data_IF_819952940977
#
_entry.id   IF_819952940977
#
_cell.length_a   1.000
_cell.length_b   1.000
_cell.length_c   1.000
_cell.angle_alpha   90.00
_cell.angle_beta   90.00
_cell.angle_gamma   90.00
#
_symmetry.space_group_name_H-M   'P 1'
#
loop_
_entity.id
_entity.type
_entity.pdbx_description
1 polymer ?
#
# COMPACT_ATOMS: atom_id res chain seq x y z
N UNK A 1 31.39 22.32 75.78
CA UNK A 1 31.39 20.79 75.21
C UNK A 1 30.42 20.48 74.44
N UNK A 2 30.54 20.61 73.09
CA UNK A 2 29.84 19.81 72.12
C UNK A 2 30.20 19.96 70.63
N UNK A 3 30.61 18.15 70.29
CA UNK A 3 31.08 17.61 69.52
C UNK A 3 30.01 17.66 68.00
N UNK A 4 30.33 18.53 67.16
CA UNK A 4 29.47 18.64 66.21
C UNK A 4 30.49 17.18 64.97
N UNK A 5 29.54 16.36 64.46
CA UNK A 5 29.61 15.45 63.64
C UNK A 5 29.77 15.58 62.37
N UNK A 6 30.42 15.73 61.39
CA UNK A 6 30.57 16.15 59.85
C UNK A 6 29.65 14.50 59.41
N UNK A 7 29.02 14.70 58.93
CA UNK A 7 28.97 12.94 57.93
C UNK A 7 29.41 13.89 56.06
N UNK A 8 30.36 13.12 55.74
CA UNK A 8 30.39 12.96 54.43
C UNK A 8 29.58 11.79 53.62
N UNK A 9 29.04 12.68 53.01
CA UNK A 9 28.03 12.09 52.06
C UNK A 9 29.15 11.61 50.78
N UNK A 10 29.45 10.65 50.67
CA UNK A 10 29.86 9.84 49.05
C UNK A 10 29.12 9.46 48.37
N UNK A 11 28.94 10.29 47.72
CA UNK A 11 27.71 10.31 45.81
C UNK A 11 28.75 9.08 45.12
N UNK A 12 28.34 7.67 45.13
CA UNK A 12 28.98 6.97 44.19
C UNK A 12 28.47 6.87 42.81
N UNK A 13 29.13 7.99 41.76
CA UNK A 13 28.68 7.86 40.56
C UNK A 13 28.43 6.28 39.42
N UNK A 14 27.71 5.61 39.55
CA UNK A 14 27.25 4.44 38.63
C UNK A 14 27.30 5.10 37.39
N UNK A 15 28.47 5.06 36.57
CA UNK A 15 28.47 5.23 35.00
C UNK A 15 27.74 4.09 34.75
N UNK A 16 26.36 3.99 34.19
CA UNK A 16 25.85 3.06 33.28
C UNK A 16 26.48 3.13 31.65
N UNK A 17 26.98 2.05 31.09
CA UNK A 17 27.34 2.38 29.90
C UNK A 17 25.98 2.78 29.14
N UNK A 18 26.15 4.01 28.08
CA UNK A 18 25.81 4.25 26.86
C UNK A 18 26.04 3.18 25.95
N UNK A 19 25.01 2.21 25.69
CA UNK A 19 25.12 1.59 24.25
C UNK A 19 24.20 2.74 23.67
N UNK A 20 25.46 3.06 22.56
CA UNK A 20 25.35 3.88 21.39
C UNK A 20 24.64 2.51 20.44
N UNK A 21 23.38 2.82 20.09
CA UNK A 21 22.34 1.96 19.23
C UNK A 21 23.47 2.32 18.16
N UNK A 22 24.09 1.81 17.02
CA UNK A 22 24.71 1.90 15.72
C UNK A 22 23.53 1.64 14.92
N UNK A 23 22.63 2.69 15.22
CA UNK A 23 21.83 2.63 13.97
C UNK A 23 22.01 2.82 12.97
N UNK A 24 22.40 2.09 11.55
CA UNK A 24 22.82 2.45 10.30
C UNK A 24 22.39 3.18 10.02
N UNK A 25 22.29 4.18 9.76
CA UNK A 25 21.40 5.61 8.85
C UNK A 25 21.96 5.25 7.76
N UNK A 26 20.67 4.74 6.75
CA UNK A 26 20.81 4.53 5.68
C UNK A 26 20.47 5.60 5.01
N UNK A 27 22.17 6.29 4.49
CA UNK A 27 22.62 7.15 3.65
C UNK A 27 22.36 7.12 2.45
N UNK A 28 21.68 7.88 1.71
CA UNK A 28 21.98 8.07 -0.11
C UNK A 28 22.84 8.25 -0.49
N UNK A 29 23.49 7.46 -1.52
CA UNK A 29 24.78 7.39 -2.63
C UNK A 29 24.58 7.58 -3.65
N UNK A 30 25.85 8.15 -4.54
CA UNK A 30 25.24 8.54 -5.92
C UNK A 30 25.56 6.58 -5.93
N UNK A 31 24.89 6.53 -7.59
CA UNK A 31 24.98 5.33 -8.10
C UNK A 31 26.32 5.51 -8.86
N UNK A 32 26.87 4.06 -8.14
CA UNK A 32 28.03 3.59 -8.82
C UNK A 32 28.13 3.12 -10.12
N UNK A 33 29.11 3.23 -10.53
CA UNK A 33 29.51 2.43 -12.26
C UNK A 33 29.27 1.10 -12.23
N UNK A 34 29.50 0.03 -11.26
CA UNK A 34 29.38 -1.22 -11.01
C UNK A 34 27.80 -1.17 -10.58
N UNK A 35 27.13 -0.64 -10.05
CA UNK A 35 25.88 -0.57 -9.96
C UNK A 35 25.33 -0.65 -11.18
N UNK A 36 25.64 0.56 -11.66
CA UNK A 36 24.71 0.99 -12.80
C UNK A 36 25.16 -0.16 -14.28
N UNK A 37 26.28 -0.44 -14.58
CA UNK A 37 26.70 -1.65 -15.15
C UNK A 37 25.98 -3.00 -14.74
N UNK A 38 25.95 -3.72 -13.28
CA UNK A 38 25.43 -4.80 -13.59
C UNK A 38 23.72 -5.12 -13.06
N UNK A 39 23.27 -3.57 -13.01
CA UNK A 39 22.01 -3.38 -12.98
C UNK A 39 21.37 -2.82 -14.22
N UNK A 40 22.23 -2.70 -15.24
CA UNK A 40 21.91 -2.15 -16.81
C UNK A 40 21.16 -1.03 -16.51
N UNK A 41 21.86 0.04 -15.79
CA UNK A 41 20.84 1.49 -15.19
C UNK A 41 21.26 2.36 -16.63
N UNK A 42 20.07 3.32 -16.95
CA UNK A 42 20.49 4.31 -17.83
C UNK A 42 21.48 5.26 -16.89
N UNK A 43 22.85 5.50 -16.78
CA UNK A 43 23.30 6.69 -15.86
C UNK A 43 22.95 8.11 -16.45
N UNK A 44 22.23 8.92 -17.66
CA UNK A 44 21.40 9.49 -17.78
C UNK A 44 20.79 10.15 -16.91
N UNK A 45 19.84 9.36 -16.49
CA UNK A 45 18.22 9.03 -15.82
C UNK A 45 18.82 8.47 -14.36
N UNK A 46 19.60 7.72 -13.84
CA UNK A 46 19.92 7.37 -12.88
C UNK A 46 21.08 8.04 -11.80
N UNK A 47 20.53 8.47 -11.14
CA UNK A 47 21.67 9.55 -10.19
C UNK A 47 22.23 9.04 -8.64
N UNK A 48 21.09 8.31 -7.78
CA UNK A 48 21.36 7.87 -6.50
C UNK A 48 21.30 5.96 -6.86
N UNK A 49 21.65 5.70 -5.63
CA UNK A 49 21.82 4.11 -5.77
C UNK A 49 22.16 3.47 -4.38
N UNK A 50 21.37 2.85 -3.51
CA UNK A 50 21.75 2.12 -2.59
C UNK A 50 21.50 0.83 -2.60
N UNK A 51 22.42 0.08 -1.82
CA UNK A 51 21.75 -1.72 -1.91
C UNK A 51 21.77 -1.84 -0.51
N UNK A 52 20.59 -2.71 -0.08
CA UNK A 52 20.44 -3.46 1.34
C UNK A 52 19.57 -4.72 0.87
N UNK A 53 20.08 -5.54 1.19
CA UNK A 53 19.76 -7.04 1.70
C UNK A 53 19.43 -7.82 -0.16
N UNK A 54 20.93 -6.67 -0.84
CA UNK A 54 21.00 -7.25 -2.32
C UNK A 54 20.01 -6.83 -2.99
N UNK A 55 19.09 -5.96 -2.77
CA UNK A 55 18.00 -5.25 -3.52
C UNK A 55 18.53 -3.97 -3.65
N UNK A 56 18.42 -3.76 -4.80
CA UNK A 56 19.10 -1.80 -5.51
C UNK A 56 17.84 -1.08 -5.38
N UNK A 57 17.86 -0.02 -4.82
CA UNK A 57 17.17 1.39 -4.85
C UNK A 57 17.61 1.64 -5.81
N UNK A 58 17.42 2.58 -6.65
CA UNK A 58 17.74 3.09 -7.62
C UNK A 58 16.96 4.51 -8.23
N UNK A 59 17.12 6.00 -8.04
CA UNK A 59 16.56 7.01 -8.11
C UNK A 59 16.91 7.86 -9.45
N UNK A 60 16.46 8.82 -9.84
CA UNK A 60 16.56 10.03 -10.31
C UNK A 60 17.57 11.15 -9.45
N UNK A 61 17.84 12.25 -9.53
CA UNK A 61 18.82 13.39 -8.81
C UNK A 61 17.55 13.41 -7.88
N UNK A 62 15.75 13.65 -8.36
CA UNK A 62 15.28 14.83 -7.65
C UNK A 62 14.77 13.82 -6.64
N UNK A 63 14.53 13.00 -6.74
CA UNK A 63 14.06 12.12 -5.91
C UNK A 63 14.73 12.75 -4.00
N UNK A 64 13.61 12.66 -3.49
CA UNK A 64 14.10 13.32 -2.03
C UNK A 64 15.51 12.07 -1.43
N UNK A 65 16.42 12.54 -0.78
CA UNK A 65 17.18 11.92 0.32
C UNK A 65 16.20 10.69 1.01
N UNK A 66 15.40 11.88 2.01
CA UNK A 66 14.64 11.60 2.82
C UNK A 66 14.14 9.78 2.70
N UNK A 67 13.02 10.14 1.23
CA UNK A 67 12.35 9.15 0.85
C UNK A 67 13.45 7.48 0.06
N UNK A 68 14.46 8.27 -0.03
CA UNK A 68 15.60 6.72 -0.48
C UNK A 68 15.81 6.41 0.67
N UNK A 69 16.37 6.89 1.87
CA UNK A 69 16.83 6.51 3.21
C UNK A 69 15.62 5.72 3.48
N UNK A 70 14.33 5.94 3.78
CA UNK A 70 13.27 5.57 4.43
C UNK A 70 12.81 4.30 3.54
N UNK A 71 12.60 4.21 2.69
CA UNK A 71 12.32 2.94 1.60
C UNK A 71 13.87 1.99 1.72
N UNK A 72 15.14 2.70 1.80
CA UNK A 72 16.25 1.52 2.25
C UNK A 72 16.07 0.96 3.72
N UNK A 73 15.76 1.91 4.35
CA UNK A 73 15.20 0.94 6.42
C UNK A 73 14.45 0.15 6.67
N UNK A 74 12.97 0.89 5.76
CA UNK A 74 12.16 -0.01 5.66
C UNK A 74 12.16 -1.31 5.03
N UNK A 75 12.99 -1.72 3.51
CA UNK A 75 13.45 -2.93 3.41
C UNK A 75 14.33 -3.72 4.17
N UNK A 76 15.32 -3.10 4.54
CA UNK A 76 16.43 -3.58 5.76
C UNK A 76 15.41 -4.22 6.18
N UNK A 77 14.24 -3.44 7.29
CA UNK A 77 13.59 -4.39 8.16
C UNK A 77 12.79 -4.92 7.96
N UNK A 78 12.29 -5.23 6.59
CA UNK A 78 11.10 -6.23 6.42
C UNK A 78 11.81 -7.49 5.76
N UNK A 79 13.00 -7.27 5.22
CA UNK A 79 13.75 -8.68 4.91
C UNK A 79 14.65 -9.12 6.51
N UNK A 80 14.70 -8.65 6.97
CA UNK A 80 15.65 -9.25 8.71
C UNK A 80 14.11 -10.09 9.15
N UNK A 81 12.98 -9.12 9.17
CA UNK A 81 11.89 -10.26 9.91
C UNK A 81 10.79 -11.28 9.28
N UNK A 82 11.46 -10.61 7.85
CA UNK A 82 10.37 -12.44 7.29
C UNK A 82 11.15 -13.31 7.17
N UNK A 83 10.81 -14.46 6.90
CA UNK A 83 11.45 -16.31 7.13
C UNK A 83 13.07 -16.06 5.88
N UNK A 84 14.24 -16.36 6.96
CA UNK A 84 15.10 -16.38 6.02
C UNK A 84 15.25 -16.71 4.88
N UNK A 85 14.75 -17.83 4.54
CA UNK A 85 14.80 -18.64 3.17
C UNK A 85 13.96 -18.11 2.13
N UNK A 86 12.69 -17.42 2.39
CA UNK A 86 11.89 -16.49 1.53
C UNK A 86 13.26 -15.47 1.16
N UNK A 87 13.34 -14.41 1.78
CA UNK A 87 14.53 -13.82 2.07
C UNK A 87 15.54 -13.98 1.18
N UNK A 88 16.53 -14.93 1.33
CA UNK A 88 17.36 -15.46 0.34
C UNK A 88 16.93 -15.27 -1.36
N UNK A 89 15.74 -16.18 -1.49
CA UNK A 89 14.80 -16.43 -2.78
C UNK A 89 14.99 -14.86 -2.98
N UNK A 90 14.19 -14.05 -2.71
CA UNK A 90 14.42 -12.09 -3.06
C UNK A 90 15.86 -11.86 -3.29
N UNK A 91 16.60 -11.99 -3.07
CA UNK A 91 17.79 -11.78 -3.16
C UNK A 91 18.55 -12.40 -3.91
N UNK A 92 18.82 -13.35 -4.22
CA UNK A 92 18.39 -14.18 -5.80
C UNK A 92 17.69 -13.72 -6.93
N UNK A 93 17.04 -13.34 -6.80
CA UNK A 93 16.22 -12.33 -7.69
C UNK A 93 16.49 -10.70 -7.88
N UNK A 94 17.35 -10.46 -7.14
CA UNK A 94 17.99 -9.09 -7.48
C UNK A 94 16.79 -8.21 -7.85
N UNK A 95 15.87 -7.85 -6.98
CA UNK A 95 15.07 -6.99 -7.29
C UNK A 95 15.81 -5.96 -7.33
N UNK A 96 15.00 -5.14 -8.01
CA UNK A 96 14.89 -3.64 -8.18
C UNK A 96 14.53 -2.64 -7.68
N UNK A 97 13.85 -1.82 -6.53
CA UNK A 97 13.59 -0.31 -6.30
C UNK A 97 13.34 0.58 -7.07
N UNK A 98 12.96 1.35 -7.74
CA UNK A 98 12.73 2.33 -8.55
C UNK A 98 11.75 3.23 -7.97
N UNK A 99 12.51 4.40 -7.15
CA UNK A 99 11.83 5.76 -6.77
C UNK A 99 11.51 6.51 -8.07
N UNK A 100 10.46 7.57 -7.81
CA UNK A 100 10.03 8.60 -8.66
C UNK A 100 9.09 9.60 -7.70
N UNK A 101 10.32 10.91 -8.37
CA UNK A 101 9.99 11.99 -7.79
C UNK A 101 8.47 12.49 -7.98
N UNK A 102 7.96 13.26 -6.98
CA UNK A 102 6.49 13.77 -6.97
C UNK A 102 6.45 14.38 -8.25
N UNK A 103 6.75 15.24 -8.94
CA UNK A 103 7.18 16.00 -10.09
C UNK A 103 7.28 15.35 -11.66
N UNK A 104 7.85 13.87 -11.01
CA UNK A 104 8.06 12.99 -11.67
C UNK A 104 7.07 11.91 -12.71
N UNK A 105 7.19 11.34 -13.90
CA UNK A 105 5.98 11.04 -13.91
C UNK A 105 6.54 9.53 -14.55
N UNK A 106 5.86 8.48 -14.30
CA UNK A 106 6.23 6.87 -14.65
C UNK A 106 6.81 6.36 -16.23
N UNK A 107 5.95 6.97 -17.23
CA UNK A 107 6.39 7.13 -18.72
C UNK A 107 8.08 7.78 -18.70
N UNK A 108 8.30 8.49 -17.87
CA UNK A 108 9.62 9.43 -18.13
C UNK A 108 10.53 8.21 -17.42
N UNK A 109 10.05 7.19 -16.89
CA UNK A 109 11.82 6.02 -16.48
C UNK A 109 11.55 5.01 -17.93
N UNK A 110 13.25 5.06 -18.10
CA UNK A 110 13.70 4.07 -18.96
C UNK A 110 12.65 2.05 -19.34
N UNK A 111 12.34 2.34 -17.79
CA UNK A 111 11.60 0.88 -17.90
C UNK A 111 10.34 0.59 -18.10
N UNK A 112 9.76 2.19 -17.90
CA UNK A 112 8.39 2.26 -17.73
C UNK A 112 7.42 3.28 -18.92
N UNK A 113 8.71 3.58 -20.50
CA UNK A 113 8.16 4.15 -21.17
C UNK A 113 6.93 3.89 -21.94
N UNK A 114 6.01 4.98 -21.67
CA UNK A 114 4.94 4.76 -22.93
C UNK A 114 4.26 5.22 -24.06
N UNK A 115 3.94 4.85 -24.88
CA UNK A 115 3.42 5.78 -26.12
C UNK A 115 1.96 5.95 -26.10
N UNK A 116 1.49 6.12 -25.10
CA UNK A 116 0.57 6.84 -24.96
C UNK A 116 0.25 8.61 -25.22
N UNK A 117 -0.76 9.05 -25.20
CA UNK A 117 -0.83 10.53 -25.30
C UNK A 117 -2.30 11.30 -24.61
N UNK A 118 -1.77 12.44 -24.89
CA UNK A 118 -3.51 13.11 -24.16
C UNK A 118 -3.74 12.25 -22.32
N UNK A 119 -5.24 12.47 -22.78
CA UNK A 119 -5.85 11.59 -21.42
C UNK A 119 -5.44 10.38 -20.76
N UNK A 120 -5.14 9.31 -21.96
CA UNK A 120 -4.19 8.05 -21.60
C UNK A 120 -3.38 8.22 -21.09
N UNK A 121 -2.61 9.08 -21.21
CA UNK A 121 -1.04 9.29 -20.91
C UNK A 121 -1.18 9.90 -19.34
N UNK A 122 -1.78 10.73 -19.46
CA UNK A 122 -2.25 11.75 -17.83
C UNK A 122 -2.68 10.28 -17.10
N UNK A 123 -3.67 9.61 -17.49
CA UNK A 123 -4.08 8.72 -16.84
C UNK A 123 -3.45 7.69 -15.78
N UNK A 124 -2.17 6.76 -17.10
CA UNK A 124 -1.55 6.39 -17.23
C UNK A 124 -0.07 7.12 -16.01
N UNK A 125 0.40 8.04 -15.89
CA UNK A 125 1.33 8.28 -15.06
C UNK A 125 0.41 8.77 -13.76
N UNK A 126 -0.81 8.98 -13.52
CA UNK A 126 -1.68 9.83 -12.14
C UNK A 126 -1.87 8.02 -11.33
N UNK A 127 -2.20 7.05 -12.26
CA UNK A 127 -2.52 5.56 -11.70
C UNK A 127 -1.47 5.01 -10.94
N UNK A 128 -0.15 5.00 -11.82
CA UNK A 128 1.06 4.16 -12.01
C UNK A 128 2.19 4.53 -10.80
N UNK A 129 1.74 4.65 -9.70
CA UNK A 129 2.58 5.56 -8.49
C UNK A 129 2.98 4.74 -7.55
N UNK A 130 2.80 3.25 -7.45
CA UNK A 130 2.64 1.90 -6.64
C UNK A 130 2.60 0.83 -7.17
N UNK A 131 3.48 0.32 -8.01
CA UNK A 131 3.32 -1.38 -7.65
C UNK A 131 4.41 -2.23 -8.32
N UNK A 132 4.49 -3.46 -8.80
CA UNK A 132 5.69 -5.18 -8.88
C UNK A 132 5.10 -5.33 -10.28
N UNK A 133 6.09 -5.01 -11.44
CA UNK A 133 6.17 -5.77 -12.27
C UNK A 133 7.57 -6.39 -12.40
N UNK A 134 7.18 -7.80 -13.24
CA UNK A 134 8.60 -8.34 -14.04
C UNK A 134 8.76 -7.75 -15.16
N UNK A 135 10.34 -7.48 -15.44
CA UNK A 135 10.35 -7.22 -16.70
C UNK A 135 11.95 -7.60 -16.93
N UNK A 136 11.22 -8.94 -17.71
CA UNK A 136 12.05 -10.21 -18.49
C UNK A 136 11.48 -11.34 -16.82
N UNK A 137 12.89 -11.03 -16.59
CA UNK A 137 13.00 -12.33 -15.16
C UNK A 137 13.31 -11.51 -14.03
N UNK A 138 13.21 -10.65 -13.94
CA UNK A 138 13.75 -9.43 -12.95
C UNK A 138 12.81 -8.78 -12.40
N UNK A 139 12.17 -8.73 -11.32
CA UNK A 139 11.04 -8.12 -10.24
C UNK A 139 11.46 -6.87 -10.36
N UNK A 140 10.38 -5.64 -10.58
CA UNK A 140 11.12 -4.63 -10.94
C UNK A 140 9.72 -3.92 -9.70
N UNK A 141 10.26 -3.17 -8.07
CA UNK A 141 9.06 -2.40 -7.80
C UNK A 141 8.99 -0.91 -7.88
N UNK A 142 8.01 -0.57 -7.36
CA UNK A 142 7.89 0.83 -8.16
C UNK A 142 6.90 1.77 -6.62
N UNK A 143 7.93 3.31 -6.38
CA UNK A 143 7.12 3.42 -5.18
C UNK A 143 7.31 5.22 -5.88
N UNK A 144 6.11 5.77 -5.57
CA UNK A 144 6.37 7.72 -5.79
C UNK A 144 6.39 7.94 -3.98
N UNK A 145 7.51 8.89 -4.33
CA UNK A 145 8.18 9.89 -3.10
C UNK A 145 6.89 9.93 -1.82
N UNK A 146 5.31 10.63 -2.62
CA UNK A 146 4.62 10.96 -1.61
C UNK A 146 4.21 9.15 -1.34
N UNK A 147 3.83 8.45 -1.68
CA UNK A 147 3.55 7.05 -0.68
C UNK A 147 4.91 6.61 0.32
N UNK A 148 6.08 6.70 0.17
CA UNK A 148 6.89 6.16 1.17
C UNK A 148 6.93 7.23 1.98
N UNK A 149 6.82 8.69 1.72
CA UNK A 149 6.60 9.30 2.75
C UNK A 149 4.86 9.89 3.55
N UNK A 150 4.42 9.21 2.94
CA UNK A 150 2.92 9.45 3.13
C UNK A 150 2.33 10.77 3.43
N UNK A 151 3.13 11.73 2.38
CA UNK A 151 2.48 13.36 2.32
C UNK A 151 1.32 13.53 1.49
N UNK A 152 1.14 14.50 1.24
CA UNK A 152 -0.22 14.62 0.06
C UNK A 152 0.07 14.47 -0.89
N UNK A 153 -0.99 13.80 -1.48
CA UNK A 153 -0.54 13.00 -2.93
C UNK A 153 -0.80 11.86 -2.63
N UNK A 154 0.18 11.17 -1.83
CA UNK A 154 0.13 9.57 -1.40
C UNK A 154 -1.42 9.31 -0.74
N UNK A 155 -0.73 8.20 -0.58
CA UNK A 155 -2.38 6.96 0.32
C UNK A 155 -1.48 7.54 2.31
N UNK A 156 -1.89 8.62 2.38
CA UNK A 156 -1.74 8.60 4.16
C UNK A 156 -2.74 7.02 4.85
N UNK A 157 -2.10 6.77 5.63
CA UNK A 157 -3.21 5.45 6.76
C UNK A 157 -2.53 4.16 6.40
N UNK A 158 -1.89 4.18 5.46
CA UNK A 158 -1.40 2.88 4.85
C UNK A 158 -0.53 2.77 4.31
N UNK A 159 0.47 2.19 4.61
CA UNK A 159 2.03 1.99 3.51
C UNK A 159 1.70 1.14 2.02
N UNK A 160 1.77 1.70 1.36
CA UNK A 160 1.47 1.42 0.14
C UNK A 160 3.44 0.82 -0.29
N UNK A 161 4.11 0.77 0.15
CA UNK A 161 5.56 0.43 0.47
C UNK A 161 5.23 -0.76 0.57
N UNK A 162 4.95 -1.09 1.84
CA UNK A 162 5.02 -2.14 2.94
C UNK A 162 3.49 -3.30 1.66
N UNK A 163 2.78 -2.99 1.33
CA UNK A 163 1.95 -3.80 0.44
C UNK A 163 2.74 -4.12 -0.60
N UNK A 164 3.17 -3.50 -1.42
CA UNK A 164 3.89 -4.14 -2.55
C UNK A 164 4.93 -4.52 -2.10
N UNK A 165 5.93 -4.34 -1.03
CA UNK A 165 6.85 -5.54 -0.80
C UNK A 165 6.18 -6.75 -0.81
N UNK A 166 4.96 -7.04 -0.01
CA UNK A 166 3.91 -8.28 0.18
C UNK A 166 4.13 -8.66 -0.98
N UNK A 167 3.86 -8.21 -2.16
CA UNK A 167 3.55 -8.70 -3.34
C UNK A 167 5.40 -9.06 -3.76
N UNK A 168 6.28 -8.70 -3.24
CA UNK A 168 8.05 -8.87 -3.48
C UNK A 168 7.81 -10.35 -2.79
N UNK A 169 6.96 -9.98 -1.28
CA UNK A 169 7.37 -11.57 -0.75
C UNK A 169 6.67 -12.65 -1.29
N UNK A 170 5.39 -12.36 -1.72
CA UNK A 170 4.73 -13.94 -2.88
C UNK A 170 5.31 -13.99 -3.62
N UNK A 171 5.20 -13.04 -4.57
CA UNK A 171 6.29 -13.40 -6.39
C UNK A 171 7.59 -13.58 -6.21
N UNK A 172 8.18 -12.95 -5.59
CA UNK A 172 9.99 -13.39 -5.42
C UNK A 172 10.52 -14.06 -4.89
N UNK A 173 9.71 -14.64 -3.58
CA UNK A 173 10.38 -15.33 -2.29
C UNK A 173 9.66 -16.59 -2.18
N UNK A 174 8.16 -17.25 -2.60
CA UNK A 174 7.91 -18.05 -2.46
C UNK A 174 8.08 -19.07 -3.19
N UNK A 175 8.12 -20.46 -2.73
CA UNK A 175 8.16 -21.44 -3.46
C UNK A 175 6.74 -22.17 -4.02
N UNK A 176 7.03 -23.05 -4.38
CA UNK A 176 5.54 -24.24 -4.96
C UNK A 176 4.57 -24.30 -3.87
N UNK A 177 5.42 -24.81 -2.43
CA UNK A 177 4.54 -25.50 -1.49
C UNK A 177 3.86 -23.83 -0.94
N UNK A 178 4.64 -22.93 -0.52
CA UNK A 178 4.39 -21.97 -0.43
C UNK A 178 3.10 -21.08 -0.70
N UNK A 179 2.90 -21.25 -2.11
CA UNK A 179 2.15 -21.04 -3.12
C UNK A 179 0.54 -21.62 -2.87
N UNK A 180 0.87 -22.56 -2.95
CA UNK A 180 -0.10 -23.84 -2.57
C UNK A 180 -0.71 -23.35 -1.18
N UNK A 181 0.24 -23.20 -0.02
CA UNK A 181 -0.21 -22.90 1.07
C UNK A 181 -1.44 -21.11 1.47
N UNK A 182 -0.83 -20.24 0.87
CA UNK A 182 -1.57 -19.28 0.05
C UNK A 182 -2.88 -19.47 -0.38
N UNK A 183 -2.77 -20.26 -1.81
CA UNK A 183 -4.03 -20.65 -2.35
C UNK A 183 -4.88 -21.30 -1.18
N UNK A 184 -4.69 -22.11 -0.26
CA UNK A 184 -5.74 -22.61 0.36
C UNK A 184 -6.36 -21.87 1.54
N UNK A 185 -5.32 -21.31 2.02
CA UNK A 185 -5.70 -19.80 2.92
C UNK A 185 -6.52 -18.56 2.50
N UNK A 186 -6.44 -18.22 1.03
CA UNK A 186 -7.50 -17.57 0.41
C UNK A 186 -8.52 -18.03 0.19
N UNK A 187 -8.76 -19.34 -0.25
CA UNK A 187 -10.31 -19.82 -0.37
C UNK A 187 -10.39 -19.95 0.93
N UNK A 188 -9.84 -20.41 2.00
CA UNK A 188 -10.73 -20.78 3.19
C UNK A 188 -11.26 -19.57 4.09
N UNK A 189 -10.54 -18.38 3.82
CA UNK A 189 -10.70 -17.01 4.18
C UNK A 189 -12.08 -16.66 3.31
N UNK A 190 -12.31 -16.75 2.06
CA UNK A 190 -13.13 -16.44 1.10
C UNK A 190 -14.73 -17.07 1.57
N UNK A 191 -14.39 -18.65 2.19
CA UNK A 191 -15.57 -19.49 2.76
C UNK A 191 -15.66 -18.56 3.80
N UNK A 192 -15.06 -18.48 4.85
CA UNK A 192 -15.53 -17.56 6.25
C UNK A 192 -16.12 -16.45 6.20
N UNK A 193 -15.44 -15.56 4.41
CA UNK A 193 -15.92 -14.30 4.78
C UNK A 193 -15.30 -13.62 5.82
N UNK A 194 -13.80 -13.66 5.62
CA UNK A 194 -13.06 -12.74 6.84
C UNK A 194 -12.82 -11.16 6.07
N UNK A 195 -12.77 -11.07 5.17
CA UNK A 195 -12.11 -9.99 4.69
C UNK A 195 -13.59 -9.48 3.82
N UNK A 196 -14.56 -9.70 4.52
CA UNK A 196 -15.95 -8.90 4.44
C UNK A 196 -16.04 -7.83 4.99
N UNK A 197 -17.05 -6.96 4.42
CA UNK A 197 -17.22 -6.02 5.51
C UNK A 197 -18.49 -5.72 5.47
N UNK A 198 -19.85 -5.74 6.25
CA UNK A 198 -21.12 -4.99 6.49
C UNK A 198 -21.35 -3.54 7.06
N UNK A 199 -19.91 -3.05 6.90
CA UNK A 199 -20.13 -1.62 7.47
C UNK A 199 -19.57 -0.98 6.18
N UNK A 200 -18.64 -1.66 5.26
CA UNK A 200 -18.18 -1.11 4.10
C UNK A 200 -19.09 -0.12 3.17
N UNK A 201 -18.86 1.32 2.83
CA UNK A 201 -19.36 1.87 1.98
C UNK A 201 -19.22 2.79 0.95
N UNK A 202 -19.82 2.16 -0.30
CA UNK A 202 -19.29 2.80 -1.55
C UNK A 202 -19.53 3.98 -2.13
N UNK A 203 -19.17 5.32 -2.41
CA UNK A 203 -20.08 6.44 -3.60
C UNK A 203 -20.52 5.92 -4.40
N UNK A 204 -22.15 6.15 -4.65
CA UNK A 204 -22.60 5.69 -6.33
C UNK A 204 -22.89 7.01 -6.95
N UNK A 205 -21.81 7.49 -7.67
CA UNK A 205 -21.29 8.83 -8.54
C UNK A 205 -21.97 8.34 -9.98
N UNK A 206 -23.18 7.59 -10.10
CA UNK A 206 -23.05 7.11 -11.50
C UNK A 206 -24.09 7.72 -11.86
N UNK A 207 -25.27 8.56 -11.19
CA UNK A 207 -26.22 10.13 -11.65
C UNK A 207 -25.38 11.07 -12.16
N UNK A 208 -25.93 11.46 -13.20
CA UNK A 208 -24.86 13.29 -13.83
C UNK A 208 -26.13 14.05 -13.91
N UNK A 209 -25.62 15.29 -14.02
CA UNK A 209 -26.43 16.12 -14.47
C UNK A 209 -28.25 16.96 -13.27
N UNK A 210 -28.69 18.09 -13.83
CA UNK A 210 -29.29 18.34 -13.21
C UNK A 210 -30.89 17.46 -12.71
N UNK A 211 -31.38 16.60 -13.86
CA UNK A 211 -32.32 16.15 -13.44
C UNK A 211 -32.32 14.85 -12.26
N UNK A 212 -33.53 15.17 -11.23
CA UNK A 212 -33.49 14.11 -10.42
C UNK A 212 -34.16 12.84 -11.65
N UNK A 213 -33.50 11.69 -11.22
CA UNK A 213 -33.90 10.51 -11.56
C UNK A 213 -34.29 9.12 -10.50
N UNK A 214 -34.85 8.33 -10.45
CA UNK A 214 -34.91 7.58 -9.61
C UNK A 214 -33.49 6.94 -9.61
N UNK A 215 -33.33 6.60 -7.99
CA UNK A 215 -32.39 5.84 -7.29
C UNK A 215 -32.39 4.08 -7.58
N UNK A 216 -33.52 4.30 -7.35
CA UNK A 216 -33.79 2.18 -7.33
C UNK A 216 -33.84 2.03 -9.05
N UNK A 217 -33.54 2.87 -10.23
CA UNK A 217 -33.76 2.56 -11.78
C UNK A 217 -32.15 2.86 -12.00
N UNK A 218 -32.03 3.70 -11.53
CA UNK A 218 -29.95 3.99 -11.59
C UNK A 218 -29.45 2.37 -11.05
N UNK A 219 -29.67 2.08 -9.82
CA UNK A 219 -29.40 1.07 -9.07
C UNK A 219 -29.04 -0.28 -9.99
N UNK A 220 -30.42 -0.24 -10.63
CA UNK A 220 -30.40 -1.33 -10.98
C UNK A 220 -30.06 -1.57 -12.57
N UNK A 221 -29.70 -0.43 -13.45
CA UNK A 221 -28.88 -0.13 -14.06
C UNK A 221 -27.48 -0.68 -14.54
N UNK A 222 -26.96 -0.67 -12.97
CA UNK A 222 -25.23 -0.32 -12.93
C UNK A 222 -25.22 -2.24 -11.64
N UNK A 223 -26.47 -2.40 -11.16
CA UNK A 223 -26.16 -3.76 -10.87
C UNK A 223 -27.62 -4.41 -11.30
N UNK A 224 -26.70 -4.98 -12.84
CA UNK A 224 -27.88 -5.79 -13.38
C UNK A 224 -28.41 -7.54 -12.52
N UNK A 225 -27.30 -7.95 -12.02
CA UNK A 225 -27.21 -9.56 -11.37
C UNK A 225 -28.52 -9.45 -9.98
N UNK A 226 -28.78 -7.76 -9.53
CA UNK A 226 -28.83 -8.36 -8.31
C UNK A 226 -30.42 -8.25 -8.49
N UNK A 227 -31.34 -8.87 -7.63
CA UNK A 227 -32.68 -8.70 -7.58
C UNK A 227 -33.46 -7.08 -7.50
N UNK A 228 -34.25 -6.75 -8.15
CA UNK A 228 -35.07 -5.35 -7.81
C UNK A 228 -35.66 -5.43 -6.47
N UNK A 229 -36.17 -6.56 -5.99
CA UNK A 229 -36.40 -7.12 -4.73
C UNK A 229 -35.79 -6.30 -3.32
N UNK A 230 -34.54 -6.85 -3.60
CA UNK A 230 -33.45 -6.44 -2.62
C UNK A 230 -32.86 -4.92 -3.07
N UNK A 231 -32.75 -4.76 -3.99
CA UNK A 231 -32.46 -3.23 -4.30
C UNK A 231 -33.31 -2.41 -3.69
N UNK A 232 -34.51 -2.46 -3.73
CA UNK A 232 -35.49 -1.81 -2.98
C UNK A 232 -35.79 -2.03 -1.34
N UNK A 233 -35.48 -3.40 -1.02
CA UNK A 233 -34.99 -3.35 0.74
C UNK A 233 -34.08 -2.63 1.38
N UNK A 234 -32.97 -2.73 0.52
CA UNK A 234 -31.63 -1.56 0.91
C UNK A 234 -32.02 -0.70 1.00
N UNK A 235 -32.97 -0.08 -0.49
CA UNK A 235 -33.35 1.43 -0.14
C UNK A 235 -34.26 1.96 1.25
N UNK A 236 -35.15 0.95 1.24
CA UNK A 236 -36.52 1.23 2.23
C UNK A 236 -35.70 0.67 3.63
N UNK A 237 -34.28 0.09 3.88
CA UNK A 237 -33.98 -0.43 5.27
C UNK A 237 -32.69 0.08 5.83
N UNK A 238 -32.08 1.51 5.39
CA UNK A 238 -31.32 2.36 5.63
C UNK A 238 -29.81 1.94 4.94
N UNK A 239 -29.52 1.02 4.53
CA UNK A 239 -28.21 0.68 3.60
C UNK A 239 -27.60 1.50 2.28
N UNK A 240 -28.87 2.39 2.26
CA UNK A 240 -28.54 3.36 1.08
C UNK A 240 -28.77 4.79 1.84
N UNK A 241 -27.40 5.71 1.76
CA UNK A 241 -27.97 7.01 2.04
C UNK A 241 -27.96 8.21 0.89
N UNK A 242 -28.67 8.56 1.21
CA UNK A 242 -28.89 10.10 0.17
C UNK A 242 -28.21 11.29 0.92
N UNK A 243 -27.26 11.72 0.75
CA UNK A 243 -26.94 13.18 1.77
C UNK A 243 -26.44 13.22 2.50
N UNK A 244 -25.84 11.69 3.36
CA UNK A 244 -25.88 10.75 4.44
C UNK A 244 -26.99 10.78 5.20
N UNK A 245 -28.31 10.47 4.38
CA UNK A 245 -29.63 10.36 5.46
C UNK A 245 -30.40 9.08 4.86
N UNK A 246 -31.16 8.03 5.62
CA UNK A 246 -31.18 7.38 5.15
C UNK A 246 -32.60 7.58 4.60
N UNK A 247 -32.96 6.53 3.36
CA UNK A 247 -34.00 7.10 2.33
C UNK A 247 -34.41 5.64 2.08
N UNK A 248 -35.49 5.70 1.12
CA UNK A 248 -36.20 4.68 0.08
C UNK A 248 -36.75 4.87 -1.18
N UNK A 249 -36.88 3.57 -1.70
CA UNK A 249 -36.94 2.98 -2.83
C UNK A 249 -37.64 4.05 -3.93
N UNK A 250 -38.90 5.28 -3.36
CA UNK A 250 -39.32 6.21 -4.25
C UNK A 250 -38.08 7.47 -4.48
N UNK A 251 -36.83 7.16 -3.72
CA UNK A 251 -35.98 8.23 -3.93
C UNK A 251 -35.78 8.37 -4.97
N UNK A 252 -35.50 9.85 -5.26
CA UNK A 252 -34.82 10.88 -6.84
C UNK A 252 -33.72 11.52 -6.45
N UNK A 253 -32.86 11.26 -7.53
CA UNK A 253 -31.42 11.90 -6.92
C UNK A 253 -30.84 12.50 -8.27
N UNK A 254 -29.97 13.75 -8.38
CA UNK A 254 -29.00 14.01 -9.56
C UNK A 254 -27.79 13.92 -9.21
N UNK A 255 -27.13 14.78 -10.29
CA UNK A 255 -25.40 14.93 -10.27
C UNK A 255 -25.30 15.38 -8.49
N UNK A 256 -25.54 16.04 -8.21
CA UNK A 256 -25.33 16.68 -7.06
C UNK A 256 -25.55 16.47 -5.44
N UNK A 257 -26.41 15.22 -6.12
CA UNK A 257 -26.61 14.13 -4.40
C UNK A 257 -25.60 12.98 -4.03
N UNK A 258 -25.12 13.67 -2.61
CA UNK A 258 -24.44 12.27 -2.33
C UNK A 258 -24.71 11.15 -1.87
N UNK A 259 -24.74 10.12 -2.76
CA UNK A 259 -25.42 8.75 -2.82
C UNK A 259 -24.35 7.53 -1.94
N UNK A 260 -24.59 7.20 -1.24
CA UNK A 260 -23.70 6.14 0.05
C UNK A 260 -24.20 4.83 -0.03
N UNK A 261 -23.67 3.89 -0.68
CA UNK A 261 -24.68 2.67 -0.74
C UNK A 261 -23.82 1.53 0.52
N UNK A 262 -24.01 1.73 1.76
CA UNK A 262 -23.50 1.44 3.13
C UNK A 262 -24.02 -0.11 2.80
N UNK A 263 -23.12 -0.49 2.29
CA UNK A 263 -23.40 -2.03 2.27
C UNK A 263 -23.35 -2.77 3.82
N UNK A 264 -24.32 -3.40 4.07
CA UNK A 264 -24.84 -4.70 5.11
C UNK A 264 -24.61 -6.16 4.73
N UNK A 265 -23.59 -6.61 5.45
CA UNK A 265 -23.28 -8.01 4.76
C UNK A 265 -21.79 -8.16 4.50
N UNK A 266 -21.91 -9.44 3.17
CA UNK A 266 -20.48 -9.64 3.26
C UNK A 266 -19.90 -9.07 1.42
N UNK A 267 -20.22 -8.25 1.87
CA UNK A 267 -18.97 -7.44 0.69
C UNK A 267 -17.46 -7.59 0.94
N UNK A 268 -17.12 -7.67 -0.58
CA UNK A 268 -15.78 -8.04 -0.52
C UNK A 268 -14.78 -6.73 -0.17
N UNK A 269 -14.48 -6.89 0.67
CA UNK A 269 -13.17 -5.90 0.42
C UNK A 269 -11.78 -6.15 -0.64
N UNK A 270 -11.15 -5.59 -0.55
CA UNK A 270 -10.04 -5.40 -1.35
C UNK A 270 -8.82 -6.54 -1.17
N UNK A 271 -8.50 -6.60 0.17
CA UNK A 271 -8.01 -8.28 0.07
C UNK A 271 -8.47 -9.50 -0.19
N UNK A 272 -10.13 -9.61 -0.16
CA UNK A 272 -10.53 -10.62 -1.26
C UNK A 272 -11.18 -10.72 -2.29
N UNK A 273 -10.12 -9.63 -3.23
CA UNK A 273 -10.07 -9.63 -4.74
C UNK A 273 -9.49 -10.57 -5.54
N UNK A 274 -8.19 -11.17 -4.70
CA UNK A 274 -7.62 -12.07 -5.70
C UNK A 274 -6.46 -12.71 -4.59
N UNK A 275 -5.72 -13.50 -5.07
CA UNK A 275 -5.07 -14.56 -3.73
C UNK A 275 -3.41 -13.17 -3.69
N UNK A 276 -3.26 -12.36 -4.71
CA UNK A 276 -1.99 -11.55 -4.42
C UNK A 276 -2.75 -10.80 -3.27
N UNK A 277 -3.59 -9.86 -3.51
CA UNK A 277 -4.18 -8.92 -2.86
C UNK A 277 -4.66 -9.46 -1.23
N UNK A 278 -4.97 -10.51 -1.19
CA UNK A 278 -5.02 -11.42 0.33
C UNK A 278 -3.94 -11.56 1.06
N UNK A 279 -2.92 -11.48 0.40
CA UNK A 279 -1.34 -12.11 0.58
C UNK A 279 -1.00 -10.57 1.29
N UNK A 280 -0.40 -9.69 0.02
CA UNK A 280 0.13 -8.08 0.65
C UNK A 280 -0.94 -7.22 1.83
N UNK A 281 -2.67 -7.47 1.58
CA UNK A 281 -3.11 -6.68 2.86
C UNK A 281 -2.95 -7.44 4.38
N UNK A 282 -2.80 -8.92 4.27
CA UNK A 282 -2.26 -9.59 5.61
C UNK A 282 -1.01 -9.11 5.77
N UNK A 283 -0.25 -9.33 4.89
CA UNK A 283 1.15 -8.42 5.31
C UNK A 283 1.34 -7.31 5.87
N UNK A 284 0.34 -6.30 5.15
CA UNK A 284 0.29 -4.90 5.62
C UNK A 284 -0.06 -5.16 7.18
N UNK A 285 -1.47 -6.17 7.27
CA UNK A 285 -1.71 -6.07 8.84
C UNK A 285 -0.69 -6.92 9.58
N UNK A 286 0.19 -7.56 9.37
CA UNK A 286 1.29 -7.77 10.17
C UNK A 286 2.68 -6.87 10.84
N UNK A 287 2.36 -5.50 10.26
CA UNK A 287 3.18 -4.74 10.53
C UNK A 287 1.93 -3.93 11.03
N UNK A 288 0.91 -3.61 11.04
CA UNK A 288 -0.04 -3.23 11.57
C UNK A 288 -0.19 -1.21 10.68
N UNK A 289 0.29 -1.39 9.61
CA UNK A 289 -0.33 -1.03 8.44
C UNK A 289 -0.96 -0.59 7.50
N UNK A 290 -2.49 -1.37 8.04
CA UNK A 290 -3.57 -1.87 6.77
C UNK A 290 -4.35 -0.65 7.45
N UNK A 291 -5.36 -0.22 6.97
CA UNK A 291 -6.01 0.88 7.11
C UNK A 291 -7.75 0.14 7.36
N UNK A 292 -8.34 0.96 7.67
CA UNK A 292 -9.65 0.27 8.49
C UNK A 292 -10.56 1.37 8.05
N UNK A 293 -11.86 0.34 7.99
CA UNK A 293 -13.08 1.10 7.66
C UNK A 293 -13.25 1.86 6.68
N UNK A 294 -12.86 1.69 5.17
CA UNK A 294 -13.65 2.58 4.56
C UNK A 294 -14.39 1.77 3.61
N UNK A 295 -13.86 2.12 2.00
CA UNK A 295 -14.65 0.96 0.92
C UNK A 295 -13.52 -0.04 0.42
N UNK A 296 -13.01 0.29 0.43
CA UNK A 296 -11.57 -1.04 0.40
C UNK A 296 -11.21 -2.10 1.38
N UNK A 297 -11.38 -1.80 2.58
CA UNK A 297 -10.78 -1.88 4.20
C UNK A 297 -11.78 -2.10 4.94
N UNK A 298 -11.95 -3.62 5.69
CA UNK A 298 -12.50 -3.96 6.76
C UNK A 298 -11.86 -3.37 7.79
N UNK A 299 -12.32 -4.26 9.22
CA UNK A 299 -11.40 -4.53 10.40
C UNK A 299 -10.67 -5.06 11.06
N UNK A 300 -9.81 -5.66 9.89
CA UNK A 300 -9.09 -6.61 10.29
C UNK A 300 -7.63 -5.46 9.63
N UNK A 301 -7.04 -5.42 11.06
CA UNK A 301 -5.77 -4.22 10.43
C UNK A 301 -4.68 -4.52 11.55
N UNK A 302 -4.33 -5.33 12.82
CA UNK A 302 -3.05 -5.88 12.94
C UNK A 302 -3.33 -6.64 12.70
N UNK A 303 -1.97 -7.45 13.34
CA UNK A 303 -1.54 -9.14 13.43
C UNK A 303 -2.53 -9.66 14.63
#
# INVERSE_FOLDING_TARGET
MKISLFAFSCLLSIALPAFASTHTKYETKPLSEEQAKTHKLDVKFYKKGTEVDSILIATSGKVSDYAHAETAYLFGKMMKSIDPVVAERIRKRRLLCILVGHDELTSQLPQFRSDKTGKELDFYNWRQRGFLRWIGQRPVVLFSEEDVLEYEGGMPLESILIHEFGHVVHGAGFDKDQQERLTAAFKKSHELGIWNDGRAAQRFRRVKGDKKVSLLGALKKWFPEESPALLKKCLDEGDVLVNGKPTNSKVKVNGEDKVRIVFGGPKRCYASRNRSEYWAEGFQTWYDTNRLHDHDHNHVNTR
#
